data_IF_298655340845
#
_entry.id   IF_298655340845
#
_cell.length_a   1.000
_cell.length_b   1.000
_cell.length_c   1.000
_cell.angle_alpha   90.00
_cell.angle_beta   90.00
_cell.angle_gamma   90.00
#
_symmetry.space_group_name_H-M   'P 1'
#
loop_
_entity.id
_entity.type
_entity.pdbx_description
1 polymer ?
#
# COMPACT_ATOMS: atom_id res chain seq x y z
N UNK A 1 -8.52 4.60 0.29
CA UNK A 1 -7.53 3.36 0.79
C UNK A 1 -7.22 3.57 2.65
N UNK A 2 -7.30 2.54 3.22
CA UNK A 2 -7.17 2.37 4.19
C UNK A 2 -6.11 2.63 4.72
N UNK A 3 -5.10 3.22 5.52
CA UNK A 3 -4.15 3.20 5.92
C UNK A 3 -3.90 2.50 7.11
N UNK A 4 -3.05 1.58 7.36
CA UNK A 4 -2.92 0.89 8.13
C UNK A 4 -1.39 0.41 9.02
N UNK A 5 -2.07 0.85 10.58
CA UNK A 5 -0.29 0.22 11.34
C UNK A 5 -0.65 -0.41 11.69
N UNK A 6 0.21 -1.46 11.19
CA UNK A 6 1.17 -2.53 11.51
C UNK A 6 2.19 -3.18 12.83
N UNK A 7 2.15 -3.79 13.53
CA UNK A 7 3.08 -3.80 14.47
C UNK A 7 4.03 -4.96 14.18
N UNK A 8 5.02 -4.50 13.45
CA UNK A 8 6.10 -5.52 13.14
C UNK A 8 6.56 -6.71 13.75
N UNK A 9 6.68 -6.66 15.43
CA UNK A 9 6.37 -7.97 15.98
C UNK A 9 5.39 -9.07 15.74
N UNK A 10 4.22 -8.68 15.49
CA UNK A 10 3.35 -9.67 16.02
C UNK A 10 2.35 -9.70 14.28
N UNK A 11 2.67 -8.61 13.50
CA UNK A 11 1.51 -8.39 12.03
C UNK A 11 0.21 -8.19 12.20
N UNK A 12 0.07 -7.83 13.78
CA UNK A 12 -1.63 -6.94 14.25
C UNK A 12 -1.80 -5.86 13.48
N UNK A 13 -2.65 -5.34 13.08
CA UNK A 13 -3.11 -3.77 12.89
C UNK A 13 -3.30 -3.25 14.58
N UNK A 14 -2.77 -2.78 14.50
CA UNK A 14 -2.66 -1.93 15.71
C UNK A 14 -3.84 -0.33 15.50
N UNK A 15 -4.01 0.02 14.53
CA UNK A 15 -4.71 1.34 13.69
C UNK A 15 -4.75 1.60 12.75
N UNK A 16 -5.98 1.59 12.27
CA UNK A 16 -6.71 1.85 10.93
C UNK A 16 -7.27 2.73 10.83
N UNK A 17 -6.77 3.64 10.31
CA UNK A 17 -7.48 5.34 9.62
C UNK A 17 -8.48 4.78 7.98
N UNK A 18 -9.73 4.86 8.00
CA UNK A 18 -10.38 4.73 7.42
C UNK A 18 -11.25 5.80 6.43
N UNK A 19 -11.67 6.73 7.34
CA UNK A 19 -12.24 8.06 6.72
C UNK A 19 -11.69 9.17 7.81
N UNK A 20 -11.87 10.63 7.02
CA UNK A 20 -11.40 11.98 8.10
C UNK A 20 -12.73 12.02 9.06
N UNK A 21 -12.30 12.41 10.31
CA UNK A 21 -13.30 12.37 11.02
C UNK A 21 -14.03 11.29 12.01
N UNK A 22 -13.23 10.06 12.03
CA UNK A 22 -13.54 8.76 12.72
C UNK A 22 -12.60 9.42 14.25
N UNK A 23 -11.82 9.55 14.54
CA UNK A 23 -10.62 9.58 15.71
C UNK A 23 -9.63 10.67 15.35
N UNK A 24 -9.25 11.45 14.60
CA UNK A 24 -8.11 12.54 14.27
C UNK A 24 -8.82 13.34 12.73
N UNK A 25 -8.71 14.41 13.20
CA UNK A 25 -8.64 15.51 11.61
C UNK A 25 -8.14 15.22 10.66
N UNK A 26 -7.26 14.17 10.80
CA UNK A 26 -6.20 13.96 9.33
C UNK A 26 -5.36 12.27 9.78
N UNK A 27 -4.61 12.07 8.96
CA UNK A 27 -3.83 10.76 9.21
C UNK A 27 -2.51 10.94 10.19
N UNK A 28 -2.69 10.42 11.30
CA UNK A 28 -1.98 10.39 12.55
C UNK A 28 -0.37 9.83 11.79
N UNK A 29 0.53 10.35 12.70
CA UNK A 29 1.69 9.97 12.14
C UNK A 29 1.90 8.86 13.33
N UNK A 30 2.93 8.27 12.79
CA UNK A 30 3.57 6.98 13.17
C UNK A 30 3.87 7.57 14.55
N UNK A 31 4.13 8.65 14.68
CA UNK A 31 4.78 9.09 16.10
C UNK A 31 3.65 8.88 17.14
N UNK A 32 2.59 9.46 16.41
CA UNK A 32 1.11 10.12 16.88
C UNK A 32 0.94 8.56 17.69
N UNK A 33 0.79 7.44 16.73
CA UNK A 33 0.03 6.03 17.07
C UNK A 33 1.45 5.82 17.96
N UNK A 34 2.19 5.76 18.08
CA UNK A 34 3.31 5.07 19.08
C UNK A 34 3.32 5.93 20.29
N UNK A 35 2.80 6.95 20.47
CA UNK A 35 2.62 7.71 21.64
C UNK A 35 0.95 7.28 22.42
N UNK A 36 0.21 7.05 21.36
CA UNK A 36 -1.12 6.70 21.65
C UNK A 36 -1.32 5.58 22.60
N UNK A 37 -0.28 4.32 22.16
CA UNK A 37 -0.39 3.09 22.87
C UNK A 37 0.83 3.25 23.77
N UNK A 38 1.61 4.38 24.07
CA UNK A 38 2.81 4.57 25.22
C UNK A 38 3.52 3.44 25.09
N UNK A 39 4.08 3.57 23.51
CA UNK A 39 5.11 2.61 22.74
C UNK A 39 5.65 1.09 23.24
N UNK A 40 3.60 0.55 23.69
CA UNK A 40 3.94 -1.04 24.00
C UNK A 40 2.59 -1.56 22.74
N UNK A 41 2.59 -2.83 21.74
CA UNK A 41 1.62 -3.47 21.69
C UNK A 41 0.51 -3.43 21.95
N UNK A 42 -1.01 -3.25 21.74
CA UNK A 42 -2.06 -3.81 22.79
C UNK A 42 -1.99 -5.03 22.26
N UNK A 43 -1.92 -5.91 21.54
CA UNK A 43 -1.91 -7.28 20.62
C UNK A 43 -0.77 -8.18 21.26
N UNK A 44 0.70 -8.17 21.61
CA UNK A 44 1.60 -8.99 21.73
C UNK A 44 2.47 -8.02 23.41
N UNK A 45 2.27 -7.45 23.44
CA UNK A 45 2.76 -6.61 24.30
C UNK A 45 4.35 -6.33 24.36
N UNK A 46 5.20 -6.05 23.23
CA UNK A 46 5.82 -5.73 23.02
C UNK A 46 6.21 -4.11 22.82
N UNK A 47 7.57 -3.74 22.85
CA UNK A 47 7.88 -2.69 22.48
C UNK A 47 7.49 -2.28 21.09
N UNK A 48 6.74 -0.85 20.76
CA UNK A 48 6.72 -0.73 19.60
C UNK A 48 8.22 0.09 18.57
N UNK A 49 8.39 0.17 17.47
CA UNK A 49 9.36 0.05 17.12
C UNK A 49 8.66 1.29 15.65
N UNK A 50 9.06 2.67 15.80
CA UNK A 50 9.11 3.80 14.65
C UNK A 50 9.17 3.10 13.22
N UNK A 51 8.34 3.18 12.67
CA UNK A 51 8.67 2.75 10.76
C UNK A 51 9.91 3.45 10.28
N UNK A 52 10.93 2.53 9.50
CA UNK A 52 11.97 3.79 8.68
C UNK A 52 10.93 3.73 7.50
N UNK A 53 11.44 4.21 6.56
CA UNK A 53 10.93 4.42 4.81
C UNK A 53 10.64 3.23 4.38
N UNK A 54 11.85 2.23 5.04
CA UNK A 54 12.05 1.12 3.63
C UNK A 54 10.82 -0.32 4.72
N UNK A 55 10.28 0.21 5.79
CA UNK A 55 9.03 -0.44 6.52
C UNK A 55 7.57 -0.13 6.02
N UNK A 56 7.45 1.25 4.61
CA UNK A 56 6.34 1.56 4.32
C UNK A 56 5.77 0.62 3.26
N UNK A 57 4.43 0.16 3.29
CA UNK A 57 4.02 -1.07 1.96
C UNK A 57 2.55 -0.28 1.51
N UNK A 58 2.97 0.11 -0.05
CA UNK A 58 1.71 0.79 -1.02
C UNK A 58 1.59 -0.60 -1.58
N UNK A 59 0.22 -0.97 -1.05
CA UNK A 59 -0.82 -2.18 -2.31
C UNK A 59 -1.62 -1.40 -3.06
N UNK A 60 -1.57 -1.41 -4.31
CA UNK A 60 -2.91 -1.22 -5.67
C UNK A 60 -3.70 -1.79 -5.06
N UNK A 61 -4.95 -1.61 -4.94
CA UNK A 61 -6.44 -1.82 -5.51
C UNK A 61 -6.47 -2.19 -6.78
N UNK A 62 -6.05 -3.43 -6.90
CA UNK A 62 -6.12 -3.34 -8.49
C UNK A 62 -8.03 -3.98 -8.47
N UNK A 63 -8.60 -3.08 -9.19
CA UNK A 63 -10.11 -3.55 -9.53
C UNK A 63 -9.39 -4.20 -10.62
N UNK A 64 -10.02 -5.62 -10.52
CA UNK A 64 -10.45 -6.54 -11.67
C UNK A 64 -11.67 -6.06 -12.24
N UNK A 65 -11.79 -5.09 -13.25
CA UNK A 65 -12.93 -5.15 -13.90
C UNK A 65 -12.52 -6.79 -14.39
N UNK A 66 -13.41 -6.92 -14.25
CA UNK A 66 -14.18 -8.30 -15.25
C UNK A 66 -13.57 -7.84 -16.39
N UNK A 67 -12.31 -8.50 -17.17
CA UNK A 67 -12.14 -8.77 -18.85
C UNK A 67 -12.93 -8.95 -19.37
N UNK A 68 -13.86 -8.32 -19.88
CA UNK A 68 -14.91 -8.71 -20.68
C UNK A 68 -14.67 -8.76 -22.06
N UNK A 69 -13.69 -9.94 -22.02
CA UNK A 69 -13.60 -9.41 -24.04
C UNK A 69 -13.04 -8.63 -24.37
N UNK A 70 -11.93 -7.73 -24.11
CA UNK A 70 -11.90 -6.77 -24.79
C UNK A 70 -10.78 -7.24 -26.21
N UNK A 71 -10.92 -7.07 -27.17
CA UNK A 71 -10.60 -7.89 -28.53
C UNK A 71 -9.30 -6.77 -28.82
N UNK A 72 -8.05 -6.81 -27.79
CA UNK A 72 -6.93 -6.45 -27.98
C UNK A 72 -6.16 -6.83 -29.52
N UNK A 73 -7.00 -6.18 -30.63
CA UNK A 73 -6.05 -6.28 -31.64
C UNK A 73 -4.92 -5.23 -31.83
N UNK A 74 -3.89 -6.33 -31.38
CA UNK A 74 -2.69 -5.68 -31.62
C UNK A 74 -2.30 -5.18 -33.22
N UNK A 75 -2.35 -3.23 -33.30
CA UNK A 75 -1.95 -2.92 -34.95
C UNK A 75 -0.68 -3.75 -35.34
N UNK A 76 -0.70 -4.22 -36.35
CA UNK A 76 1.06 -4.84 -37.00
C UNK A 76 1.78 -4.25 -37.47
N UNK A 77 1.53 -2.69 -37.15
CA UNK A 77 2.42 -2.27 -37.42
C UNK A 77 4.20 -2.02 -37.63
N UNK A 78 4.39 -3.07 -35.79
CA UNK A 78 5.66 -2.20 -35.29
C UNK A 78 6.59 -3.26 -35.66
N UNK A 79 6.31 -4.51 -36.68
CA UNK A 79 7.44 -5.60 -36.94
C UNK A 79 8.10 -5.14 -38.72
N UNK A 80 7.96 -3.86 -38.78
CA UNK A 80 8.71 -3.58 -40.47
C UNK A 80 9.47 -2.80 -40.24
N UNK A 81 9.58 -1.90 -39.33
CA UNK A 81 10.57 -0.75 -39.87
C UNK A 81 12.34 -1.57 -39.23
N UNK A 82 12.06 -2.67 -38.27
CA UNK A 82 13.54 -3.41 -37.83
C UNK A 82 13.96 -4.02 -38.76
N UNK A 83 13.40 -4.69 -39.81
CA UNK A 83 14.01 -5.05 -40.50
C UNK A 83 14.73 -4.84 -41.70
N UNK A 84 14.11 -3.28 -41.81
CA UNK A 84 15.10 -2.53 -42.88
C UNK A 84 15.81 -1.66 -43.00
N UNK A 85 16.49 -2.07 -41.74
CA UNK A 85 17.71 -0.85 -41.20
C UNK A 85 18.84 -1.92 -41.13
N UNK A 86 18.58 -2.65 -41.81
CA UNK A 86 19.46 -3.97 -41.88
C UNK A 86 19.96 -4.67 -43.25
N UNK A 87 19.89 -3.67 -44.58
CA UNK A 87 20.19 -3.40 -45.75
C UNK A 87 21.19 -2.34 -46.10
#
# INVERSE_FOLDING_TARGET
MPIKYVCSNCGEIIFEFKYVGQDYYGIPTPREIYNLYGGICPHCHKELKLPSVEDIEIRPRLHVYSLGKMPISIPTRATSELAQSRA
#
